data_IF_641733219342
#
_entry.id   IF_641733219342
#
_cell.length_a   1.000
_cell.length_b   1.000
_cell.length_c   1.000
_cell.angle_alpha   90.00
_cell.angle_beta   90.00
_cell.angle_gamma   90.00
#
_symmetry.space_group_name_H-M   'P 1'
#
loop_
_entity.id
_entity.type
_entity.pdbx_description
1 polymer ?
#
# COMPACT_ATOMS: atom_id res chain seq x y z
N UNK A 1 14.82 -4.65 -12.80
CA UNK A 1 14.35 -3.85 -11.86
C UNK A 1 14.16 -4.24 -10.09
N UNK A 2 15.22 -5.52 -9.72
CA UNK A 2 15.23 -5.95 -8.72
C UNK A 2 16.84 -4.66 -7.98
N UNK A 3 17.34 -4.19 -9.16
CA UNK A 3 18.75 -3.95 -8.95
C UNK A 3 18.97 -2.71 -7.70
N UNK A 4 18.00 -1.82 -7.95
CA UNK A 4 17.55 -0.66 -7.05
C UNK A 4 17.05 -1.01 -5.66
N UNK A 5 16.81 -2.24 -5.33
CA UNK A 5 16.70 -2.93 -3.69
C UNK A 5 17.69 -2.68 -2.87
N UNK A 6 17.90 -2.70 -1.63
CA UNK A 6 18.62 -3.11 -1.14
C UNK A 6 18.80 -4.81 -0.58
N UNK A 7 19.70 -5.12 -0.69
CA UNK A 7 20.47 -6.60 -0.29
C UNK A 7 19.20 -7.58 -0.14
N UNK A 8 18.56 -7.21 1.12
CA UNK A 8 17.75 -7.99 2.09
C UNK A 8 16.57 -7.50 1.15
N UNK A 9 16.23 -7.10 1.11
CA UNK A 9 14.63 -6.17 -0.14
C UNK A 9 14.65 -7.56 -1.25
N UNK A 10 16.06 -7.40 -2.43
CA UNK A 10 15.91 -7.32 -3.18
C UNK A 10 16.04 -9.46 -3.18
N UNK A 11 16.48 -10.54 -1.89
CA UNK A 11 17.27 -11.45 -1.93
C UNK A 11 15.91 -12.21 -1.81
N UNK A 12 15.31 -11.14 -0.31
CA UNK A 12 13.61 -12.18 -0.39
C UNK A 12 12.91 -11.99 -1.59
N UNK A 13 12.74 -11.08 -2.75
CA UNK A 13 12.12 -10.65 -3.58
C UNK A 13 12.17 -11.85 -4.53
N UNK A 14 13.65 -11.99 -4.77
CA UNK A 14 13.99 -12.93 -5.78
C UNK A 14 13.71 -14.81 -5.16
N UNK A 15 13.79 -14.41 -3.98
CA UNK A 15 13.50 -16.35 -3.57
C UNK A 15 11.68 -16.36 -3.59
N UNK A 16 10.94 -15.49 -3.49
CA UNK A 16 10.00 -14.82 -3.14
C UNK A 16 9.48 -15.48 -4.80
N UNK A 17 10.24 -14.55 -5.85
CA UNK A 17 9.52 -15.10 -7.48
C UNK A 17 9.78 -16.72 -7.58
N UNK A 18 10.76 -17.06 -7.57
CA UNK A 18 11.33 -18.36 -7.63
C UNK A 18 10.46 -19.47 -7.24
N UNK A 19 9.65 -19.52 -5.80
CA UNK A 19 8.95 -20.27 -5.23
C UNK A 19 7.90 -20.10 -5.79
N UNK A 20 7.28 -18.92 -6.17
CA UNK A 20 5.55 -18.96 -6.54
C UNK A 20 5.83 -19.14 -8.04
N UNK A 21 6.91 -18.77 -8.61
CA UNK A 21 7.15 -19.38 -10.34
C UNK A 21 6.76 -20.64 -10.06
N UNK A 22 7.43 -21.40 -9.15
CA UNK A 22 7.29 -23.20 -8.86
C UNK A 22 5.90 -23.18 -8.95
N UNK A 23 5.44 -22.76 -8.32
CA UNK A 23 3.97 -23.15 -7.97
C UNK A 23 2.94 -22.87 -9.02
N UNK A 24 2.42 -24.19 -9.73
CA UNK A 24 1.30 -23.98 -10.48
C UNK A 24 0.24 -23.42 -10.43
N UNK A 25 -0.68 -23.28 -9.13
CA UNK A 25 -1.70 -22.76 -8.52
C UNK A 25 -1.51 -20.92 -8.88
N UNK A 26 -0.29 -20.64 -8.91
CA UNK A 26 -0.04 -18.88 -9.24
C UNK A 26 0.32 -18.79 -10.58
N UNK A 27 -0.79 -17.89 -11.23
CA UNK A 27 -0.69 -17.15 -12.10
C UNK A 27 0.42 -16.10 -12.51
N UNK A 28 0.59 -15.18 -11.94
CA UNK A 28 1.25 -14.23 -12.02
C UNK A 28 1.75 -13.42 -10.55
N UNK A 29 3.21 -12.81 -10.56
CA UNK A 29 3.67 -11.99 -9.25
C UNK A 29 3.64 -10.72 -10.26
N UNK A 30 3.23 -9.78 -8.82
CA UNK A 30 3.31 -8.36 -9.61
C UNK A 30 3.83 -8.01 -7.87
N UNK A 31 4.40 -6.38 -8.14
CA UNK A 31 4.80 -5.69 -7.12
C UNK A 31 4.14 -4.30 -7.31
N UNK A 32 4.18 -3.98 -6.24
CA UNK A 32 3.30 -2.41 -5.76
C UNK A 32 4.09 -1.19 -4.90
N UNK A 33 3.33 -0.09 -4.64
CA UNK A 33 4.09 0.75 -3.60
C UNK A 33 5.34 1.29 -3.91
N UNK A 34 6.30 1.45 -2.89
CA UNK A 34 7.66 2.07 -3.03
C UNK A 34 8.58 1.76 -3.69
N UNK A 35 8.23 -0.14 -3.94
CA UNK A 35 8.62 -0.07 -5.09
C UNK A 35 8.77 0.45 -6.25
N UNK A 36 7.36 1.19 -6.47
CA UNK A 36 7.29 1.68 -8.00
C UNK A 36 7.57 3.16 -8.46
N UNK A 37 7.07 3.96 -6.86
CA UNK A 37 7.00 5.07 -6.51
C UNK A 37 8.05 5.78 -6.30
N UNK A 38 9.78 4.91 -6.51
CA UNK A 38 11.01 5.59 -6.13
C UNK A 38 11.36 5.73 -4.57
N UNK A 39 12.39 6.54 -4.18
CA UNK A 39 13.03 6.70 -2.98
C UNK A 39 12.68 5.44 -1.62
N UNK A 40 12.87 4.19 -2.61
CA UNK A 40 12.57 2.70 -1.50
C UNK A 40 14.20 2.65 -0.61
N UNK A 41 14.01 2.16 0.55
CA UNK A 41 15.13 2.40 1.30
C UNK A 41 15.01 1.03 2.31
N UNK A 42 15.82 1.01 3.43
CA UNK A 42 15.85 -0.14 3.74
C UNK A 42 14.70 -0.45 5.27
N UNK A 43 14.00 0.62 5.70
CA UNK A 43 12.72 0.58 6.22
C UNK A 43 11.22 0.37 5.10
N UNK A 44 11.81 0.59 4.14
CA UNK A 44 10.65 0.28 3.21
C UNK A 44 10.40 -1.09 3.44
N UNK A 45 8.76 -1.28 3.46
CA UNK A 45 7.99 -2.73 3.07
C UNK A 45 8.27 -2.83 1.78
N UNK A 46 7.88 -4.55 1.34
CA UNK A 46 7.77 -5.32 0.00
C UNK A 46 6.55 -5.25 -0.15
N UNK A 47 5.43 -4.79 -1.11
CA UNK A 47 4.27 -4.80 -1.44
C UNK A 47 4.09 -5.64 -2.57
N UNK A 48 3.27 -7.01 -2.53
CA UNK A 48 3.38 -7.91 -3.19
C UNK A 48 1.72 -8.27 -3.79
N UNK A 49 1.63 -8.31 -4.93
CA UNK A 49 0.07 -9.09 -5.11
C UNK A 49 0.58 -10.21 -6.21
N UNK A 50 -0.25 -11.44 -5.45
CA UNK A 50 0.04 -12.82 -6.07
C UNK A 50 -1.58 -13.25 -6.48
N UNK A 51 -1.14 -13.18 -8.35
CA UNK A 51 -2.26 -13.56 -8.60
C UNK A 51 -2.42 -15.30 -8.90
N UNK A 52 -3.61 -15.87 -8.32
CA UNK A 52 -4.10 -16.90 -7.82
C UNK A 52 -4.93 -17.48 -8.87
N UNK A 53 -4.38 -18.46 -9.43
CA UNK A 53 -5.55 -19.15 -10.37
C UNK A 53 -6.93 -19.89 -9.81
N UNK A 54 -8.41 -19.29 -9.87
CA UNK A 54 -9.58 -18.94 -9.40
C UNK A 54 -9.37 -20.51 -9.01
N UNK A 55 -9.60 -21.79 -9.54
CA UNK A 55 -9.43 -22.89 -8.92
C UNK A 55 -8.92 -23.11 -7.66
N UNK A 56 -7.75 -22.78 -7.12
CA UNK A 56 -7.31 -22.71 -5.83
C UNK A 56 -7.17 -21.83 -4.92
N UNK A 57 -8.13 -20.91 -5.48
CA UNK A 57 -8.46 -19.36 -4.84
C UNK A 57 -8.61 -19.45 -3.03
N UNK A 58 -9.52 -20.40 -3.10
CA UNK A 58 -10.15 -20.26 -1.62
C UNK A 58 -9.17 -21.26 -0.56
N UNK A 59 -8.60 -22.20 -1.41
CA UNK A 59 -7.42 -22.98 -1.07
C UNK A 59 -6.24 -22.11 -0.75
N UNK A 60 -5.47 -21.57 -1.28
CA UNK A 60 -4.52 -20.36 -1.14
C UNK A 60 -4.99 -19.56 -0.28
N UNK A 61 -6.11 -18.87 -0.02
CA UNK A 61 -6.51 -17.65 1.07
C UNK A 61 -6.79 -18.68 2.23
N UNK A 62 -7.33 -20.02 2.61
CA UNK A 62 -7.71 -20.88 3.63
C UNK A 62 -5.95 -21.19 4.63
N UNK A 63 -5.05 -21.31 3.43
CA UNK A 63 -3.50 -21.59 3.60
C UNK A 63 -2.60 -20.57 3.95
N UNK A 64 -3.12 -19.03 3.55
CA UNK A 64 -2.12 -18.28 3.00
C UNK A 64 -1.08 -18.03 4.55
N UNK A 65 -1.57 -17.75 5.44
CA UNK A 65 -0.11 -18.13 7.03
C UNK A 65 0.64 -19.05 6.48
N UNK A 66 0.46 -20.08 6.81
CA UNK A 66 1.17 -21.46 6.45
C UNK A 66 1.94 -21.18 5.39
N UNK A 67 1.43 -20.70 4.12
CA UNK A 67 2.13 -20.44 2.90
C UNK A 67 3.55 -19.28 3.57
N UNK A 68 2.33 -18.23 3.84
CA UNK A 68 4.14 -17.18 4.70
C UNK A 68 4.93 -17.50 4.87
N UNK A 69 4.99 -18.79 5.84
CA UNK A 69 5.68 -19.14 7.25
C UNK A 69 6.66 -20.19 5.87
N UNK A 70 6.22 -20.43 4.61
CA UNK A 70 7.57 -21.36 4.07
C UNK A 70 8.13 -20.26 3.34
N UNK A 71 8.10 -18.97 3.31
CA UNK A 71 8.88 -18.19 2.28
C UNK A 71 10.60 -17.66 3.01
N UNK A 72 10.08 -17.78 4.63
CA UNK A 72 11.46 -17.92 5.23
C UNK A 72 11.40 -17.66 6.81
N UNK A 73 12.05 -17.08 7.83
CA UNK A 73 11.48 -17.16 8.75
C UNK A 73 10.52 -16.26 9.35
N UNK A 74 9.45 -16.59 9.08
CA UNK A 74 7.91 -15.89 9.85
C UNK A 74 8.11 -15.73 10.93
N UNK A 75 7.93 -14.24 11.37
CA UNK A 75 7.57 -14.42 12.78
C UNK A 75 6.29 -13.74 13.52
N UNK A 76 5.90 -12.91 12.88
CA UNK A 76 4.37 -13.18 13.01
C UNK A 76 3.77 -12.89 11.69
N UNK A 77 2.55 -13.36 11.06
CA UNK A 77 1.61 -12.11 10.38
C UNK A 77 0.62 -11.90 10.76
N UNK A 78 -0.89 -11.39 10.09
CA UNK A 78 -1.88 -10.90 10.30
C UNK A 78 -2.84 -10.46 9.05
N UNK A 79 -3.93 -10.22 9.32
CA UNK A 79 -4.84 -9.69 7.80
C UNK A 79 -5.42 -8.22 7.76
N UNK A 80 -5.50 -7.50 6.59
CA UNK A 80 -5.33 -6.66 6.28
C UNK A 80 -7.03 -6.11 6.83
N UNK A 81 -7.80 -6.91 8.11
CA UNK A 81 -9.37 -6.58 7.98
C UNK A 81 -9.65 -5.33 8.67
N UNK A 82 -8.29 -4.97 9.55
CA UNK A 82 -8.45 -3.60 9.90
C UNK A 82 -8.35 -2.19 8.89
N UNK A 83 -7.93 -2.37 7.50
CA UNK A 83 -7.80 -1.43 6.96
C UNK A 83 -9.06 -2.03 5.76
N UNK A 84 -9.78 -2.89 5.81
CA UNK A 84 -10.83 -3.18 5.12
C UNK A 84 -10.40 -4.01 3.73
N UNK A 85 -9.26 -4.66 3.71
CA UNK A 85 -8.66 -5.59 3.09
C UNK A 85 -8.12 -7.11 3.33
N UNK A 86 -9.25 -7.51 3.70
CA UNK A 86 -9.43 -9.28 4.33
C UNK A 86 -8.44 -10.20 3.56
N UNK A 87 -8.27 -9.99 2.27
CA UNK A 87 -6.97 -10.51 1.45
C UNK A 87 -5.84 -10.38 0.97
N UNK A 88 -5.18 -9.20 1.96
CA UNK A 88 -3.76 -8.60 2.39
C UNK A 88 -3.66 -9.36 4.13
N UNK A 89 -2.29 -10.28 3.76
CA UNK A 89 -1.76 -10.61 4.47
C UNK A 89 -0.21 -9.79 4.99
N UNK A 90 -0.25 -9.21 6.29
CA UNK A 90 1.11 -8.00 6.50
C UNK A 90 1.73 -9.16 7.52
N UNK A 91 2.88 -9.23 6.95
CA UNK A 91 4.06 -10.36 7.60
C UNK A 91 5.61 -9.82 7.98
N UNK A 92 5.65 -10.27 9.14
CA UNK A 92 7.13 -10.04 9.27
C UNK A 92 7.83 -10.80 9.62
N UNK A 93 9.04 -10.95 9.13
CA UNK A 93 10.42 -11.57 8.76
C UNK A 93 11.23 -11.72 9.43
N UNK A 94 12.26 -12.54 9.98
CA UNK A 94 13.74 -12.34 10.72
C UNK A 94 14.26 -13.11 10.20
N UNK A 95 15.86 -13.20 10.45
CA UNK A 95 16.26 -12.53 11.71
C UNK A 95 16.46 -10.95 11.60
N UNK A 96 16.51 -10.43 10.30
CA UNK A 96 16.56 -9.31 9.95
C UNK A 96 15.20 -8.91 9.62
N UNK A 97 14.60 -7.50 10.23
CA UNK A 97 13.24 -7.36 10.67
C UNK A 97 13.33 -6.63 8.89
N UNK A 98 12.05 -7.36 8.03
CA UNK A 98 11.58 -7.18 6.97
C UNK A 98 10.31 -7.39 6.91
N UNK A 99 9.28 -6.28 6.98
CA UNK A 99 7.74 -5.97 6.30
C UNK A 99 7.57 -6.25 5.04
N UNK A 100 6.93 -7.67 4.57
CA UNK A 100 6.38 -8.02 3.84
C UNK A 100 4.57 -8.31 3.39
N UNK A 101 4.03 -7.10 2.47
CA UNK A 101 2.22 -7.61 2.03
C UNK A 101 1.94 -8.27 1.08
N UNK A 102 1.60 -9.42 1.57
CA UNK A 102 1.14 -10.63 0.68
C UNK A 102 -0.07 -10.26 0.02
N UNK A 103 -0.89 -9.47 -1.02
CA UNK A 103 -2.23 -9.24 -1.30
C UNK A 103 -2.51 -10.41 -2.16
N UNK A 104 -3.20 -11.52 -1.64
CA UNK A 104 -4.10 -12.44 -3.02
C UNK A 104 -4.89 -12.33 -3.42
N UNK A 105 -5.11 -12.37 -5.07
CA UNK A 105 -6.27 -12.60 -5.70
C UNK A 105 -6.58 -13.27 -6.59
N UNK A 106 -7.77 -13.36 -7.66
CA UNK A 106 -7.29 -13.35 -8.97
C UNK A 106 -7.55 -12.49 -10.13
N UNK A 107 -7.59 -13.03 -11.34
CA UNK A 107 -7.04 -12.23 -11.88
C UNK A 107 -7.83 -11.00 -12.28
N UNK A 108 -9.24 -11.88 -12.33
CA UNK A 108 -11.06 -10.99 -12.68
C UNK A 108 -10.93 -9.68 -11.11
N UNK A 109 -10.10 -10.12 -10.37
CA UNK A 109 -10.44 -8.84 -9.16
C UNK A 109 -9.57 -7.84 -9.51
N UNK A 110 -8.65 -7.70 -10.15
CA UNK A 110 -7.65 -6.90 -10.67
C UNK A 110 -8.55 -4.95 -11.52
N UNK A 111 -9.57 -5.01 -10.94
CA UNK A 111 -10.63 -3.76 -11.06
C UNK A 111 -9.88 -2.54 -10.51
N UNK A 112 -9.63 -2.30 -9.81
CA UNK A 112 -9.38 -0.93 -9.06
C UNK A 112 -7.56 -0.77 -8.63
N UNK A 113 -7.16 0.41 -9.12
CA UNK A 113 -5.82 0.65 -8.92
C UNK A 113 -5.32 1.85 -8.60
N UNK A 114 -4.18 2.28 -7.82
CA UNK A 114 -3.86 3.64 -7.40
C UNK A 114 -2.41 4.03 -8.59
N UNK A 115 -2.19 2.69 -9.01
CA UNK A 115 -0.91 2.85 -9.69
C UNK A 115 -0.85 1.49 -10.88
N UNK A 116 0.05 1.42 -12.03
CA UNK A 116 0.63 0.49 -12.44
C UNK A 116 1.34 -0.42 -11.91
N UNK A 117 1.25 -1.41 -11.50
CA UNK A 117 2.38 -2.50 -10.75
C UNK A 117 3.42 -2.77 -11.36
N UNK A 118 4.51 -3.27 -11.14
CA UNK A 118 5.55 -4.09 -11.58
C UNK A 118 5.15 -6.00 -11.64
N UNK A 119 5.53 -6.12 -13.04
CA UNK A 119 5.54 -7.18 -13.30
C UNK A 119 7.05 -8.05 -13.12
N UNK A 120 6.87 -9.26 -11.97
CA UNK A 120 7.83 -9.86 -11.72
C UNK A 120 7.47 -11.27 -12.72
N UNK A 121 6.50 -12.12 -12.52
CA UNK A 121 6.62 -12.79 -13.29
C UNK A 121 5.04 -13.16 -13.44
N UNK A 122 4.66 -13.80 -15.00
CA UNK A 122 3.91 -14.39 -15.62
C UNK A 122 3.51 -15.07 -16.23
N UNK A 123 2.43 -16.26 -15.97
CA UNK A 123 2.24 -17.27 -17.13
C UNK A 123 1.65 -17.02 -18.51
N UNK A 124 0.68 -16.32 -18.54
CA UNK A 124 -0.02 -15.72 -19.65
C UNK A 124 0.38 -13.99 -19.23
N UNK A 125 1.20 -13.63 -20.38
CA UNK A 125 1.36 -12.07 -20.50
C UNK A 125 0.07 -11.72 -21.33
N UNK A 126 -0.86 -12.31 -21.94
CA UNK A 126 -1.23 -11.40 -22.72
C UNK A 126 -2.73 -11.23 -22.05
N UNK A 127 -3.26 -12.59 -21.26
CA UNK A 127 -4.00 -12.47 -20.46
C UNK A 127 -4.17 -11.30 -19.20
N UNK A 128 -2.56 -11.10 -18.65
CA UNK A 128 -2.69 -10.14 -17.77
C UNK A 128 -2.46 -8.91 -18.17
N UNK A 129 -2.25 -8.33 -19.48
CA UNK A 129 -2.02 -7.13 -20.36
C UNK A 129 -3.73 -6.96 -20.71
N UNK A 130 -4.40 -8.37 -21.65
CA UNK A 130 -5.98 -7.00 -21.52
C UNK A 130 -6.65 -7.11 -20.22
N UNK A 131 -6.39 -7.50 -18.66
CA UNK A 131 -6.74 -7.48 -17.83
C UNK A 131 -6.40 -5.73 -17.47
N UNK A 132 -5.32 -5.90 -17.13
CA UNK A 132 -4.28 -4.36 -16.51
C UNK A 132 -5.24 -3.21 -17.83
N UNK A 133 -5.32 -3.73 -19.20
CA UNK A 133 -6.01 -2.18 -20.18
C UNK A 133 -7.38 -2.34 -19.75
N UNK A 134 -7.96 -2.89 -18.88
CA UNK A 134 -9.86 -2.87 -18.84
C UNK A 134 -10.11 -1.55 -17.48
N UNK A 135 -8.88 -1.29 -16.75
CA UNK A 135 -8.95 -0.38 -15.92
C UNK A 135 -7.79 0.65 -15.54
N UNK A 136 -7.82 2.09 -15.56
CA UNK A 136 -6.70 3.08 -15.34
C UNK A 136 -6.55 2.94 -13.99
N UNK A 137 -5.72 3.42 -13.59
CA UNK A 137 -5.07 3.46 -12.43
C UNK A 137 -5.26 5.14 -12.11
N UNK A 138 -6.29 5.63 -11.09
CA UNK A 138 -6.58 6.88 -10.63
C UNK A 138 -6.40 6.96 -9.52
N UNK A 139 -5.72 8.15 -8.38
CA UNK A 139 -5.60 8.70 -7.32
C UNK A 139 -6.92 9.05 -7.04
N UNK A 140 -7.52 9.33 -6.31
CA UNK A 140 -9.16 9.20 -5.51
C UNK A 140 -8.57 11.54 -5.18
N UNK A 141 -8.26 12.26 -5.60
CA UNK A 141 -7.87 13.76 -5.39
C UNK A 141 -9.22 13.93 -5.04
N UNK A 142 -9.42 14.52 -4.07
CA UNK A 142 -11.15 15.42 -3.59
C UNK A 142 -10.64 16.92 -4.19
N UNK A 143 -11.71 17.53 -3.95
CA UNK A 143 -11.71 19.27 -4.73
C UNK A 143 -11.27 20.03 -3.76
N UNK A 144 -11.04 21.33 -3.81
CA UNK A 144 -11.33 22.31 -2.63
C UNK A 144 -12.67 22.31 -1.84
N UNK A 145 -13.51 22.21 -2.72
CA UNK A 145 -14.87 22.80 -1.35
C UNK A 145 -14.84 21.50 -0.62
N UNK A 146 -14.67 20.10 -0.96
CA UNK A 146 -14.34 18.71 -0.10
C UNK A 146 -13.72 19.24 1.17
N UNK A 147 -12.34 19.78 1.18
CA UNK A 147 -11.66 20.18 2.14
C UNK A 147 -11.97 21.34 2.86
N UNK A 148 -12.67 22.59 2.31
CA UNK A 148 -12.75 23.80 3.03
C UNK A 148 -14.12 23.43 3.74
N UNK A 149 -15.38 22.66 3.31
CA UNK A 149 -16.65 22.37 4.11
C UNK A 149 -15.87 21.37 5.33
N UNK A 150 -15.36 20.91 5.89
CA UNK A 150 -14.63 20.11 6.33
C UNK A 150 -13.34 20.65 7.30
N UNK A 151 -12.33 21.65 6.99
CA UNK A 151 -11.53 21.97 7.53
C UNK A 151 -12.03 22.99 8.73
N UNK A 152 -13.44 23.80 8.69
CA UNK A 152 -13.85 24.66 9.56
C UNK A 152 -14.49 23.88 10.53
N UNK A 153 -15.54 23.24 9.96
CA UNK A 153 -16.10 22.53 10.74
C UNK A 153 -15.45 21.21 11.75
N UNK A 154 -14.82 20.66 11.13
CA UNK A 154 -13.78 19.75 11.95
C UNK A 154 -12.84 20.23 12.78
N UNK A 155 -11.98 21.48 13.01
CA UNK A 155 -11.48 22.35 13.44
C UNK A 155 -12.13 22.59 14.78
N UNK A 156 -13.73 23.12 14.53
CA UNK A 156 -13.81 23.84 15.65
C UNK A 156 -14.94 22.29 16.43
N UNK A 157 -14.93 21.35 16.00
CA UNK A 157 -15.14 20.26 17.02
C UNK A 157 -14.11 19.57 17.66
N UNK A 158 -13.27 19.95 17.46
CA UNK A 158 -11.66 19.49 18.26
C UNK A 158 -11.84 20.72 19.36
N UNK A 159 -11.68 21.81 18.41
CA UNK A 159 -11.80 22.76 20.46
C UNK A 159 -12.96 22.35 21.23
N UNK A 160 -14.40 22.25 20.75
CA UNK A 160 -15.79 21.88 21.60
C UNK A 160 -14.95 20.56 22.15
N UNK A 161 -14.58 19.83 21.58
CA UNK A 161 -14.05 18.11 22.55
C UNK A 161 -12.60 19.14 23.48
N UNK A 162 -11.77 19.79 23.39
CA UNK A 162 -11.05 20.64 24.13
C UNK A 162 -11.92 21.47 25.28
N UNK A 163 -12.33 22.03 24.82
CA UNK A 163 -13.04 23.26 26.32
C UNK A 163 -13.83 21.92 26.76
N UNK A 164 -14.15 20.67 26.76
CA UNK A 164 -14.85 19.90 27.66
C UNK A 164 -13.94 18.93 28.32
N UNK A 165 -12.51 18.90 28.56
CA UNK A 165 -11.60 18.42 28.82
C UNK A 165 -11.01 16.83 28.11
N UNK A 166 -11.61 16.56 26.96
CA UNK A 166 -11.92 15.31 26.09
C UNK A 166 -10.71 15.24 25.36
N UNK A 167 -9.71 15.36 26.03
CA UNK A 167 -8.22 15.87 25.17
C UNK A 167 -7.80 14.41 24.43
N UNK A 168 -8.06 13.20 24.44
CA UNK A 168 -7.81 11.93 23.78
C UNK A 168 -8.95 12.27 22.45
N UNK A 169 -9.86 12.83 22.34
CA UNK A 169 -11.14 12.88 21.29
C UNK A 169 -10.62 14.19 20.46
N UNK A 170 -9.91 15.71 21.02
CA UNK A 170 -9.32 16.51 20.36
C UNK A 170 -8.36 15.90 19.40
N UNK A 171 -7.68 15.51 20.37
CA UNK A 171 -5.90 14.85 19.74
C UNK A 171 -6.16 13.85 18.10
N UNK A 172 -7.19 13.31 18.40
CA UNK A 172 -7.97 12.18 17.34
C UNK A 172 -8.19 12.92 16.33
N UNK A 173 -8.91 13.98 16.63
CA UNK A 173 -9.83 14.82 15.51
C UNK A 173 -8.89 15.63 14.98
N UNK A 174 -7.30 16.53 15.32
CA UNK A 174 -6.05 17.14 14.99
C UNK A 174 -5.43 16.22 13.97
N UNK A 175 -5.29 15.00 14.98
CA UNK A 175 -4.42 13.68 13.48
C UNK A 175 -5.35 13.71 12.78
N UNK A 176 -6.53 13.46 12.53
CA UNK A 176 -7.58 13.10 11.08
C UNK A 176 -7.63 14.26 10.28
N UNK A 177 -7.32 15.73 11.02
CA UNK A 177 -7.48 16.81 10.27
C UNK A 177 -6.11 17.05 9.40
N UNK A 178 -4.92 16.91 10.46
CA UNK A 178 -3.72 16.84 9.85
C UNK A 178 -3.68 15.39 8.81
N UNK A 179 -4.32 14.61 8.35
CA UNK A 179 -4.03 13.50 7.70
C UNK A 179 -4.96 13.16 6.52
N UNK A 180 -6.21 14.47 6.51
CA UNK A 180 -7.28 13.80 5.78
C UNK A 180 -7.30 14.86 5.23
N UNK A 181 -7.25 16.32 5.47
CA UNK A 181 -7.46 17.57 5.28
C UNK A 181 -6.40 18.61 4.85
N UNK A 182 -5.05 18.77 5.93
CA UNK A 182 -4.15 19.46 5.67
C UNK A 182 -3.27 18.86 4.57
N UNK A 183 -2.48 17.53 5.06
CA UNK A 183 -1.79 17.00 3.90
C UNK A 183 -1.96 16.84 2.69
N UNK A 184 -3.19 16.33 2.04
CA UNK A 184 -3.77 16.19 1.07
C UNK A 184 -3.92 17.55 0.46
N UNK A 185 -4.22 18.48 1.40
CA UNK A 185 -4.15 20.58 0.48
C UNK A 185 -3.19 20.59 -0.24
N UNK A 186 -1.82 20.40 0.90
CA UNK A 186 -0.76 20.98 0.33
C UNK A 186 -0.13 19.57 -0.47
N UNK A 187 -0.42 18.55 -0.86
CA UNK A 187 -0.65 17.81 -2.14
C UNK A 187 -0.67 18.55 -3.36
N UNK A 188 -2.04 18.92 -3.18
CA UNK A 188 -3.00 19.31 -4.01
C UNK A 188 -2.26 20.95 -4.67
N UNK A 189 -1.54 21.62 -3.76
CA UNK A 189 -0.68 22.69 -4.69
C UNK A 189 0.27 22.90 -4.84
N UNK A 190 0.79 21.29 -4.41
CA UNK A 190 2.26 20.95 -5.26
C UNK A 190 1.86 20.02 -6.61
N UNK A 191 0.15 20.19 -7.05
CA UNK A 191 0.30 19.64 -8.30
C UNK A 191 0.50 17.99 -7.86
N UNK A 192 0.47 17.21 -6.78
CA UNK A 192 0.89 16.03 -6.76
C UNK A 192 -0.24 15.28 -6.26
N UNK A 193 -0.03 13.91 -6.21
CA UNK A 193 -1.62 13.52 -5.55
C UNK A 193 -1.82 13.39 -4.52
N UNK A 194 -2.58 13.39 -3.65
CA UNK A 194 -3.05 14.07 -2.48
C UNK A 194 -2.54 12.60 -1.55
N UNK A 195 -1.37 12.45 -1.01
CA UNK A 195 -0.88 11.26 -0.42
C UNK A 195 -1.49 11.36 1.15
N UNK A 196 -2.30 12.01 1.82
CA UNK A 196 -2.04 12.24 2.94
C UNK A 196 -0.92 13.39 3.25
N UNK A 197 -0.41 12.73 4.50
CA UNK A 197 1.07 13.15 5.21
C UNK A 197 2.40 12.92 4.36
N UNK A 198 2.45 11.80 4.06
CA UNK A 198 3.60 10.98 3.39
C UNK A 198 4.44 11.66 3.15
N UNK A 199 5.53 12.10 3.13
CA UNK A 199 6.94 12.70 2.99
C UNK A 199 6.02 14.45 2.80
N UNK A 200 5.30 14.84 3.20
CA UNK A 200 5.56 15.60 2.77
C UNK A 200 6.66 17.22 3.55
N UNK A 201 7.11 16.77 4.08
CA UNK A 201 8.70 17.45 4.39
C UNK A 201 9.50 17.68 3.49
N UNK A 202 9.30 16.86 2.84
CA UNK A 202 10.04 16.78 1.20
C UNK A 202 9.48 17.62 -0.34
N UNK A 203 7.98 18.16 0.58
CA UNK A 203 7.65 19.66 -0.55
C UNK A 203 8.32 20.58 -0.32
N UNK A 204 8.66 21.60 -1.53
CA UNK A 204 9.39 22.56 -1.28
C UNK A 204 8.84 23.71 -1.18
N UNK A 205 7.14 24.15 -0.87
CA UNK A 205 5.68 24.40 -0.06
C UNK A 205 6.19 25.88 0.37
N UNK A 206 7.81 26.11 0.61
CA UNK A 206 8.30 27.48 0.79
C UNK A 206 9.54 27.76 0.41
N UNK A 207 9.12 28.63 -0.12
CA UNK A 207 10.72 29.33 -1.09
C UNK A 207 11.12 29.77 0.01
N UNK A 208 12.76 29.25 0.94
CA UNK A 208 13.33 30.10 2.01
C UNK A 208 13.01 31.48 1.84
N UNK A 209 12.90 32.29 2.15
CA UNK A 209 12.44 33.49 2.63
C UNK A 209 14.12 34.16 2.70
N UNK A 210 14.88 34.13 1.67
CA UNK A 210 16.12 34.88 1.52
C UNK A 210 16.13 36.61 2.59
#
# INVERSE_FOLDING_TARGET
>A
MLNTLPDLHRSFAEQLKLKLQSDSRIHSLLAGGSFIHGGFDQYSDLDFVVVVDPLYYDEIMAQRMAFAGTLGHLLHAFTGEHVGEPRLLICLFGPELLHIDLKFITLDMLTQRVEEPAVLFTRDNDALKRQLAKFSAHWPDMTPEWFESRAWIWLHYAVVKLGRGELFEALGMLSFFREQVLGPMLFRRANLPQRGVRRIEALALIPMAC
#
